data_IF_253997083668
#
_entry.id   IF_253997083668
#
_cell.length_a   1.000
_cell.length_b   1.000
_cell.length_c   1.000
_cell.angle_alpha   90.00
_cell.angle_beta   90.00
_cell.angle_gamma   90.00
#
_symmetry.space_group_name_H-M   'P 1'
#
loop_
_entity.id
_entity.type
_entity.pdbx_description
1 polymer ?
#
# COMPACT_ATOMS: atom_id res chain seq x y z
N UNK A 1 32.10 -54.94 56.12
CA UNK A 1 32.36 -54.64 54.80
C UNK A 1 31.22 -54.09 54.21
N UNK A 2 30.79 -52.43 54.15
CA UNK A 2 29.77 -51.50 53.56
C UNK A 2 29.33 -51.56 51.93
N UNK A 3 28.88 -51.86 51.36
CA UNK A 3 28.66 -51.77 49.89
C UNK A 3 28.56 -50.73 49.08
N UNK A 4 28.76 -49.75 48.55
CA UNK A 4 28.32 -48.13 48.53
C UNK A 4 27.62 -48.43 46.90
N UNK A 5 26.31 -48.18 47.22
CA UNK A 5 25.48 -48.07 45.85
C UNK A 5 25.34 -45.78 45.43
N UNK A 6 26.16 -46.39 44.12
CA UNK A 6 26.58 -45.20 43.32
C UNK A 6 24.91 -44.34 42.61
N UNK A 7 24.46 -43.72 43.31
CA UNK A 7 23.02 -43.41 42.72
C UNK A 7 23.55 -41.99 41.17
N UNK A 8 23.41 -42.95 40.16
CA UNK A 8 23.58 -41.53 39.00
C UNK A 8 21.75 -41.04 38.76
N UNK A 9 22.16 -39.83 39.42
CA UNK A 9 21.11 -38.51 38.89
C UNK A 9 21.11 -38.45 37.27
N UNK A 10 20.06 -39.08 36.47
CA UNK A 10 20.16 -38.41 35.12
C UNK A 10 19.58 -37.06 35.20
N UNK A 11 20.13 -36.05 34.89
CA UNK A 11 19.55 -34.94 34.47
C UNK A 11 19.15 -34.68 33.16
N UNK A 12 17.49 -34.87 33.24
CA UNK A 12 17.09 -34.38 31.35
C UNK A 12 16.70 -32.77 31.29
N UNK A 13 17.73 -32.90 30.53
CA UNK A 13 17.92 -30.99 30.13
C UNK A 13 16.77 -31.09 29.06
N UNK A 14 15.72 -30.20 29.00
CA UNK A 14 14.43 -29.86 28.36
C UNK A 14 14.78 -28.86 27.04
N UNK A 15 15.37 -29.52 26.01
CA UNK A 15 15.77 -28.24 25.50
C UNK A 15 14.35 -27.90 24.58
N UNK A 16 14.28 -26.38 25.03
CA UNK A 16 12.90 -25.83 24.40
C UNK A 16 12.96 -24.90 22.99
N UNK A 17 13.00 -25.90 21.90
CA UNK A 17 12.98 -25.79 20.57
C UNK A 17 11.56 -24.54 20.67
N UNK A 18 12.93 -22.97 20.16
CA UNK A 18 12.20 -21.69 20.13
C UNK A 18 11.48 -21.43 18.33
N UNK A 19 10.45 -22.64 17.94
CA UNK A 19 10.53 -22.33 16.73
C UNK A 19 10.23 -20.10 16.47
N UNK A 20 10.85 -19.94 15.09
CA UNK A 20 10.80 -18.43 15.23
C UNK A 20 9.47 -18.64 14.31
N UNK A 21 8.47 -17.75 15.10
CA UNK A 21 6.79 -17.61 14.12
C UNK A 21 7.36 -17.00 12.94
N UNK A 22 7.29 -17.47 11.69
CA UNK A 22 7.15 -16.93 10.50
C UNK A 22 6.35 -15.57 10.02
N UNK A 23 7.19 -14.73 10.32
CA UNK A 23 6.17 -13.37 10.19
C UNK A 23 5.59 -13.55 8.53
N UNK A 24 4.53 -13.32 8.29
CA UNK A 24 4.11 -13.95 7.26
C UNK A 24 3.40 -11.69 6.68
N UNK A 25 4.58 -11.46 5.60
CA UNK A 25 4.17 -10.38 5.14
C UNK A 25 2.37 -10.36 4.68
N UNK A 26 2.19 -9.38 5.50
CA UNK A 26 0.63 -8.48 4.82
C UNK A 26 0.45 -8.03 3.93
N UNK A 27 -0.56 -8.59 3.18
CA UNK A 27 -0.54 -7.71 2.17
C UNK A 27 -1.96 -6.99 2.19
N UNK A 28 -2.05 -5.80 0.97
CA UNK A 28 -3.95 -5.20 1.10
C UNK A 28 -4.61 -6.62 0.30
N UNK A 29 -6.20 -6.93 0.56
CA UNK A 29 -6.59 -7.55 -0.14
C UNK A 29 -7.01 -7.02 -1.36
N UNK A 30 -7.57 -8.02 -2.05
CA UNK A 30 -8.00 -7.01 -3.71
C UNK A 30 -9.26 -6.44 -3.51
N UNK A 31 -9.60 -5.63 -4.36
CA UNK A 31 -10.82 -4.93 -4.20
C UNK A 31 -11.86 -5.65 -5.33
N UNK A 32 -12.81 -5.99 -4.95
CA UNK A 32 -13.94 -6.69 -5.58
C UNK A 32 -13.98 -6.08 -7.35
N UNK A 33 -14.04 -7.08 -8.21
CA UNK A 33 -13.78 -6.51 -9.60
C UNK A 33 -15.52 -5.74 -9.96
N UNK A 34 -15.62 -5.14 -10.69
CA UNK A 34 -16.13 -3.82 -11.33
C UNK A 34 -15.53 -2.47 -11.57
N UNK A 35 -16.72 -1.77 -10.96
CA UNK A 35 -16.94 -0.22 -11.00
C UNK A 35 -16.23 0.38 -9.82
N UNK A 36 -15.31 1.49 -9.59
CA UNK A 36 -15.68 1.95 -8.00
C UNK A 36 -15.43 3.62 -8.75
N UNK A 37 -15.81 4.18 -7.42
CA UNK A 37 -15.84 5.22 -7.09
C UNK A 37 -15.04 5.74 -6.45
N UNK A 38 -14.04 7.04 -6.49
CA UNK A 38 -12.96 7.34 -5.70
C UNK A 38 -12.93 8.87 -5.48
N UNK A 39 -13.12 9.22 -4.37
CA UNK A 39 -13.01 10.71 -3.83
C UNK A 39 -12.16 10.61 -3.40
N UNK A 40 -11.05 11.71 -3.97
CA UNK A 40 -9.90 12.57 -3.03
C UNK A 40 -9.94 13.22 -2.45
N UNK A 41 -9.54 14.17 -1.42
CA UNK A 41 -9.59 15.12 -0.92
C UNK A 41 -7.85 15.30 -0.27
N UNK A 42 -7.25 16.49 -0.81
CA UNK A 42 -5.77 17.09 -0.13
C UNK A 42 -6.01 17.98 0.12
N UNK A 43 -5.66 18.27 1.43
CA UNK A 43 -4.82 18.65 2.55
C UNK A 43 -3.72 19.51 2.37
N UNK A 44 -3.27 20.44 2.07
CA UNK A 44 -2.06 20.76 1.86
C UNK A 44 -2.35 22.31 2.01
N UNK A 45 -1.82 23.02 3.07
CA UNK A 45 -2.36 24.96 3.65
C UNK A 45 -3.00 24.69 3.51
N UNK A 46 -4.34 24.16 3.41
CA UNK A 46 -5.73 24.29 3.13
C UNK A 46 -6.35 23.54 2.62
N UNK A 47 -7.97 23.44 2.79
CA UNK A 47 -8.47 22.51 1.78
C UNK A 47 -8.50 22.64 0.29
N UNK A 48 -7.89 21.61 -0.41
CA UNK A 48 -8.18 21.84 -2.02
C UNK A 48 -9.30 20.66 -2.17
N UNK A 49 -10.40 21.51 -3.45
CA UNK A 49 -11.53 20.95 -3.53
C UNK A 49 -11.37 19.05 -4.47
N UNK A 50 -12.16 18.21 -3.24
CA UNK A 50 -11.74 16.75 -3.89
C UNK A 50 -12.18 16.60 -5.26
N UNK A 51 -11.21 16.06 -5.90
CA UNK A 51 -11.33 14.99 -6.66
C UNK A 51 -11.90 13.73 -6.71
N UNK A 52 -12.89 13.58 -8.05
CA UNK A 52 -13.83 12.11 -7.84
C UNK A 52 -14.15 11.83 -9.35
N UNK A 53 -13.33 10.49 -9.43
CA UNK A 53 -13.05 9.71 -10.56
C UNK A 53 -13.47 8.31 -10.62
N UNK A 54 -13.48 7.74 -11.49
CA UNK A 54 -14.08 6.15 -11.49
C UNK A 54 -13.02 5.30 -12.02
N UNK A 55 -12.95 3.87 -11.68
CA UNK A 55 -12.19 3.08 -11.93
C UNK A 55 -12.40 1.47 -12.11
N UNK A 56 -12.54 1.57 -13.49
CA UNK A 56 -13.39 -0.29 -14.00
C UNK A 56 -11.90 -1.16 -13.33
N UNK A 57 -12.74 -1.91 -12.77
CA UNK A 57 -11.16 -2.44 -12.05
C UNK A 57 -11.30 -4.35 -12.28
N UNK A 58 -10.30 -4.97 -12.37
CA UNK A 58 -10.49 -6.82 -12.12
C UNK A 58 -9.17 -6.81 -10.96
N UNK A 59 -9.51 -8.28 -10.85
CA UNK A 59 -7.97 -8.75 -10.14
C UNK A 59 -7.09 -8.54 -10.43
N UNK A 60 -6.61 -8.36 -11.84
CA UNK A 60 -5.42 -8.29 -12.25
C UNK A 60 -4.75 -6.91 -12.51
N UNK A 61 -5.72 -5.65 -12.68
CA UNK A 61 -5.91 -4.49 -13.24
C UNK A 61 -5.56 -3.91 -11.47
N UNK A 62 -6.26 -4.22 -10.41
CA UNK A 62 -6.02 -3.97 -9.33
C UNK A 62 -4.78 -4.20 -8.35
N UNK A 63 -4.53 -5.89 -8.28
CA UNK A 63 -3.22 -5.83 -8.31
C UNK A 63 -2.12 -5.07 -8.56
N UNK A 64 -2.34 -4.77 -9.84
CA UNK A 64 -0.78 -3.83 -11.08
C UNK A 64 -0.94 -2.66 -9.94
N UNK A 65 -2.37 -1.58 -9.87
CA UNK A 65 -2.81 -0.23 -9.07
C UNK A 65 -2.25 -0.57 -7.52
N UNK A 66 -2.76 -1.11 -7.01
CA UNK A 66 -2.07 -1.86 -5.88
C UNK A 66 -0.50 -1.77 -5.48
N UNK A 67 0.24 -2.45 -6.92
CA UNK A 67 1.60 -2.14 -6.34
C UNK A 67 2.36 -1.26 -7.10
N UNK A 68 2.15 -0.11 -7.69
CA UNK A 68 2.16 1.14 -7.75
C UNK A 68 2.22 1.98 -6.74
N UNK A 69 1.08 1.51 -6.12
CA UNK A 69 0.69 2.61 -4.54
C UNK A 69 2.08 1.83 -3.90
N UNK A 70 2.50 1.35 -3.81
CA UNK A 70 3.07 0.51 -3.01
C UNK A 70 4.72 0.46 -3.49
N UNK A 71 4.79 0.90 -4.38
CA UNK A 71 5.96 1.19 -5.33
C UNK A 71 6.34 2.46 -5.28
N UNK A 72 6.60 3.17 -3.88
CA UNK A 72 7.31 3.82 -4.01
C UNK A 72 8.34 3.81 -4.67
N UNK A 73 9.43 4.51 -5.29
CA UNK A 73 10.94 4.19 -5.98
C UNK A 73 11.72 3.42 -4.85
N UNK A 74 11.64 2.08 -5.21
CA UNK A 74 12.18 1.17 -4.37
C UNK A 74 13.27 1.25 -3.36
N UNK A 75 13.78 1.97 -4.24
CA UNK A 75 15.47 2.32 -4.16
C UNK A 75 15.61 3.22 -2.64
N UNK A 76 14.39 3.70 -1.98
CA UNK A 76 14.74 4.35 -0.80
C UNK A 76 14.34 4.54 0.24
N UNK A 77 13.45 3.25 0.59
CA UNK A 77 12.62 3.25 1.59
C UNK A 77 13.11 2.75 2.38
N UNK A 78 13.23 3.03 3.67
CA UNK A 78 14.25 2.29 4.78
C UNK A 78 13.27 1.52 5.83
N UNK A 79 11.69 1.76 5.88
CA UNK A 79 10.59 1.18 6.47
C UNK A 79 9.18 1.09 5.41
N UNK A 80 9.00 0.58 5.54
CA UNK A 80 7.53 -0.17 4.77
C UNK A 80 6.69 -1.51 5.72
N UNK A 81 5.81 -0.73 6.45
CA UNK A 81 5.23 -2.00 7.62
C UNK A 81 4.23 -1.70 7.59
N UNK A 82 3.04 -3.42 6.90
CA UNK A 82 1.89 -3.06 6.77
C UNK A 82 1.08 -4.04 8.06
N UNK A 83 0.58 -3.64 8.72
CA UNK A 83 -0.04 -3.75 9.84
C UNK A 83 -2.01 -4.26 9.66
N UNK A 84 -2.20 -5.28 9.63
CA UNK A 84 -3.82 -5.46 9.70
C UNK A 84 -4.20 -5.48 11.34
N UNK A 85 -5.45 -4.88 11.19
CA UNK A 85 -6.58 -4.28 12.45
C UNK A 85 -7.40 -5.02 12.27
N UNK A 86 -8.03 -4.90 13.33
CA UNK A 86 -9.86 -5.40 13.84
C UNK A 86 -10.51 -4.87 12.39
N UNK A 87 -10.56 -3.88 12.38
CA UNK A 87 -11.42 -2.61 11.41
C UNK A 87 -10.60 -2.29 9.87
N UNK A 88 -9.50 -2.93 9.27
CA UNK A 88 -8.76 -2.22 8.38
C UNK A 88 -7.55 -2.91 8.17
N UNK A 89 -6.41 -2.08 7.78
CA UNK A 89 -4.75 -1.90 7.88
C UNK A 89 -4.61 -0.81 8.28
N UNK A 90 -3.29 -0.78 8.57
CA UNK A 90 -2.33 0.61 8.98
C UNK A 90 -1.27 0.44 8.06
N UNK A 91 -0.87 1.53 7.69
CA UNK A 91 0.85 1.29 7.03
C UNK A 91 1.45 2.46 7.27
N UNK A 92 3.06 2.04 7.58
CA UNK A 92 3.55 2.95 7.81
C UNK A 92 5.14 3.12 7.03
N UNK A 93 5.67 3.97 6.68
CA UNK A 93 6.44 4.32 5.48
C UNK A 93 7.42 4.91 6.03
N UNK A 94 8.41 4.77 5.75
CA UNK A 94 9.80 6.28 5.20
C UNK A 94 10.59 6.08 4.16
N UNK A 95 10.32 7.33 3.43
CA UNK A 95 11.29 7.23 2.22
C UNK A 95 11.94 8.26 1.81
N UNK A 96 13.31 7.92 1.34
CA UNK A 96 14.57 9.27 1.23
C UNK A 96 14.80 9.18 0.04
N UNK A 97 15.37 10.31 -0.92
CA UNK A 97 16.20 10.68 -1.68
C UNK A 97 16.45 12.12 -2.01
N UNK A 98 17.43 11.92 -2.70
CA UNK A 98 17.84 13.68 -2.84
C UNK A 98 17.92 14.51 -1.57
N UNK A 99 18.29 14.16 -0.15
CA UNK A 99 18.10 14.96 0.52
C UNK A 99 17.16 15.04 1.55
N UNK A 100 15.98 14.45 1.09
CA UNK A 100 14.36 14.55 1.60
C UNK A 100 14.07 13.33 1.74
N UNK A 101 13.51 13.77 3.14
CA UNK A 101 12.90 12.33 3.89
C UNK A 101 11.33 12.40 3.66
N UNK A 102 10.12 11.37 3.67
CA UNK A 102 8.87 11.29 3.68
C UNK A 102 8.69 10.53 4.49
N UNK A 103 7.84 10.81 5.43
CA UNK A 103 7.13 9.57 6.78
C UNK A 103 5.82 9.86 6.37
N UNK A 104 5.29 8.52 5.91
CA UNK A 104 4.26 8.21 5.89
C UNK A 104 3.20 7.28 6.76
N UNK A 105 2.40 7.93 7.26
CA UNK A 105 1.11 6.88 8.10
C UNK A 105 -0.56 6.92 7.19
N UNK A 106 -0.63 5.74 7.19
CA UNK A 106 -1.63 5.62 6.59
C UNK A 106 -3.39 5.00 7.17
N UNK A 107 -4.21 4.98 7.35
CA UNK A 107 -5.13 4.11 8.39
C UNK A 107 -5.94 4.03 6.83
N UNK A 108 -6.54 2.77 7.22
CA UNK A 108 -7.26 2.05 5.72
C UNK A 108 -8.70 1.17 6.55
N UNK A 109 -9.53 1.77 6.87
CA UNK A 109 -10.98 1.37 7.20
C UNK A 109 -12.06 1.03 6.35
N UNK A 110 -12.86 -0.23 6.49
CA UNK A 110 -13.75 -0.25 5.65
C UNK A 110 -13.92 -1.89 5.20
N UNK A 111 -14.55 -2.35 4.13
CA UNK A 111 -14.11 -3.13 3.36
C UNK A 111 -14.22 -2.95 1.72
N UNK A 112 -13.15 -3.81 0.96
CA UNK A 112 -12.95 -3.61 -0.27
C UNK A 112 -13.73 -4.18 -1.08
N UNK A 113 -14.91 -4.97 -0.75
CA UNK A 113 -15.89 -5.24 -1.43
C UNK A 113 -16.98 -4.71 -1.98
N UNK A 114 -17.02 -3.51 -0.84
CA UNK A 114 -18.24 -2.96 -0.76
C UNK A 114 -17.44 -1.18 -1.03
N UNK A 115 -17.06 -0.81 0.13
CA UNK A 115 -16.80 0.82 0.95
C UNK A 115 -15.58 0.95 1.72
N UNK A 116 -14.77 1.80 1.34
CA UNK A 116 -13.16 1.93 2.40
C UNK A 116 -13.01 3.20 2.51
N UNK A 117 -12.55 4.00 3.16
CA UNK A 117 -11.55 5.27 3.81
C UNK A 117 -10.21 4.46 4.12
N UNK A 118 -9.44 5.60 3.17
CA UNK A 118 -8.13 6.12 3.75
C UNK A 118 -7.33 7.07 3.73
N UNK A 119 -6.80 7.09 5.13
CA UNK A 119 -6.59 8.72 5.36
C UNK A 119 -4.85 8.66 5.60
N UNK A 120 -4.07 8.90 4.71
CA UNK A 120 -2.65 9.47 5.05
C UNK A 120 -2.28 10.59 5.39
N UNK A 121 -1.77 10.85 5.99
CA UNK A 121 -0.77 11.94 6.80
C UNK A 121 1.12 11.42 6.51
N UNK A 122 1.23 12.83 5.88
CA UNK A 122 3.16 12.56 5.43
C UNK A 122 3.47 13.38 5.67
N UNK A 123 4.77 13.76 6.03
CA UNK A 123 5.73 14.58 6.36
C UNK A 123 7.01 14.60 5.70
N UNK A 124 7.18 15.86 4.60
CA UNK A 124 8.50 16.11 4.30
C UNK A 124 9.42 16.56 4.94
N UNK A 125 10.35 16.12 4.69
CA UNK A 125 11.59 16.89 5.25
C UNK A 125 12.69 17.00 4.46
N UNK A 126 13.52 17.91 4.18
CA UNK A 126 14.73 17.95 3.86
C UNK A 126 15.63 19.74 3.47
N UNK A 127 16.57 19.86 3.31
CA UNK A 127 17.00 21.28 3.11
C UNK A 127 15.78 21.85 2.39
N UNK A 128 15.46 22.84 2.54
CA UNK A 128 13.99 23.93 2.17
C UNK A 128 12.84 23.22 1.52
N UNK A 129 12.51 22.46 2.63
CA UNK A 129 11.39 21.54 2.55
C UNK A 129 10.84 21.09 3.85
N UNK A 130 9.89 21.46 3.60
CA UNK A 130 9.25 21.39 5.53
C UNK A 130 7.61 21.50 4.92
N UNK A 131 6.93 20.51 4.78
CA UNK A 131 5.76 20.59 4.41
C UNK A 131 4.92 18.73 5.10
N UNK A 132 3.83 19.24 5.44
CA UNK A 132 3.10 18.34 5.61
C UNK A 132 1.88 18.18 4.94
N UNK A 133 1.24 16.74 4.88
CA UNK A 133 0.14 16.57 3.20
C UNK A 133 -0.70 15.40 4.54
N UNK A 134 -1.98 15.95 4.21
CA UNK A 134 -2.98 15.04 4.58
C UNK A 134 -3.53 14.57 3.06
N UNK A 135 -4.59 13.39 2.69
CA UNK A 135 -4.84 12.92 2.10
C UNK A 135 -6.23 12.20 2.30
N UNK A 136 -6.95 12.30 2.41
CA UNK A 136 -8.57 11.18 2.38
C UNK A 136 -8.98 10.61 1.02
N UNK A 137 -9.02 9.73 0.96
CA UNK A 137 -9.38 8.51 0.01
C UNK A 137 -10.90 7.96 0.44
N UNK A 138 -11.77 8.27 -0.13
CA UNK A 138 -13.03 7.50 0.06
C UNK A 138 -13.21 6.70 -1.01
N UNK A 139 -13.54 5.42 -1.26
CA UNK A 139 -13.62 4.29 -2.05
C UNK A 139 -15.18 3.41 -2.26
N UNK A 140 -15.30 3.24 -3.50
CA UNK A 140 -17.34 2.81 -2.88
C UNK A 140 -17.41 1.95 -4.20
N UNK A 141 -17.79 0.88 -4.11
CA UNK A 141 -18.09 0.00 -5.45
C UNK A 141 -19.75 0.22 -5.98
N UNK A 142 -19.88 0.44 -7.20
CA UNK A 142 -20.94 0.98 -7.68
C UNK A 142 -21.64 -0.04 -8.39
N UNK A 143 -20.94 -1.19 -8.70
CA UNK A 143 -21.32 -2.55 -9.22
C UNK A 143 -20.31 -2.91 -10.56
N UNK A 144 -20.80 -3.63 -11.59
CA UNK A 144 -20.04 -4.23 -12.69
C UNK A 144 -19.52 -2.47 -13.64
N UNK A 145 -18.96 -2.84 -13.96
CA UNK A 145 -17.76 -2.13 -15.00
C UNK A 145 -19.40 -1.67 -16.29
N UNK A 146 -19.48 -0.08 -16.89
CA UNK A 146 -20.01 -0.23 -17.90
C UNK A 146 -19.39 -0.84 -19.39
N UNK A 147 -20.52 -0.50 -20.15
CA UNK A 147 -20.15 -1.42 -21.27
C UNK A 147 -19.30 -0.97 -21.97
N UNK A 148 -18.52 0.30 -22.30
CA UNK A 148 -17.82 1.39 -23.14
C UNK A 148 -16.43 1.29 -21.95
N UNK A 149 -16.63 0.61 -20.87
CA UNK A 149 -15.53 0.46 -19.94
C UNK A 149 -14.67 -0.85 -19.93
N UNK A 150 -13.32 -1.01 -19.74
CA UNK A 150 -12.55 -2.22 -19.56
C UNK A 150 -11.59 -1.75 -18.43
N UNK A 151 -11.53 -3.15 -17.75
CA UNK A 151 -10.69 -3.10 -16.30
C UNK A 151 -9.02 -2.43 -16.72
N UNK A 152 -9.15 -1.96 -15.74
CA UNK A 152 -7.80 -0.46 -16.21
C UNK A 152 -8.28 0.73 -16.24
N UNK A 153 -9.50 0.91 -16.96
CA UNK A 153 -10.14 2.11 -17.08
C UNK A 153 -10.29 3.50 -15.75
N UNK A 154 -9.26 4.27 -15.66
CA UNK A 154 -9.46 5.48 -14.87
C UNK A 154 -10.61 6.64 -15.77
N UNK A 155 -11.52 7.11 -14.98
CA UNK A 155 -12.76 8.11 -16.17
C UNK A 155 -12.54 9.81 -15.00
N UNK A 156 -11.23 10.43 -15.11
CA UNK A 156 -10.91 11.41 -14.37
C UNK A 156 -12.64 12.62 -14.80
N UNK A 157 -12.36 13.61 -13.49
CA UNK A 157 -13.46 14.65 -14.26
C UNK A 157 -13.13 15.28 -15.24
N UNK A 158 -14.77 15.52 -15.77
CA UNK A 158 -14.84 15.69 -16.92
C UNK A 158 -15.12 14.54 -18.48
N UNK A 159 -14.88 13.65 -17.86
CA UNK A 159 -15.25 12.56 -18.80
C UNK A 159 -13.37 11.78 -19.62
N UNK A 160 -12.61 12.11 -19.17
CA UNK A 160 -10.96 12.09 -20.06
C UNK A 160 -10.66 10.59 -18.92
N UNK A 161 -10.53 9.54 -20.19
CA UNK A 161 -10.65 8.46 -19.61
C UNK A 161 -8.99 7.77 -19.80
N UNK A 162 -8.37 7.28 -19.29
CA UNK A 162 -6.98 6.46 -19.28
C UNK A 162 -7.26 5.09 -19.12
N UNK A 163 -5.89 4.13 -19.51
CA UNK A 163 -5.76 3.36 -18.89
C UNK A 163 -5.27 2.88 -18.66
N UNK A 164 -4.71 1.76 -17.38
CA UNK A 164 -3.72 1.73 -16.01
C UNK A 164 -2.41 1.28 -16.86
N UNK A 165 -2.93 -0.05 -18.03
CA UNK A 165 -1.94 -0.79 -19.20
C UNK A 165 -1.45 0.71 -20.17
N UNK A 166 -2.21 1.66 -20.43
CA UNK A 166 -1.51 2.76 -21.28
C UNK A 166 -0.14 3.71 -20.31
N UNK A 167 -0.47 3.52 -19.06
CA UNK A 167 0.66 4.78 -18.51
C UNK A 167 1.20 4.12 -18.19
N UNK A 168 1.63 2.61 -18.46
CA UNK A 168 2.51 1.56 -18.14
C UNK A 168 3.95 1.58 -19.25
N UNK A 169 3.16 1.49 -20.49
CA UNK A 169 3.88 1.52 -22.01
C UNK A 169 4.25 2.80 -22.09
N UNK A 170 3.96 4.13 -21.59
CA UNK A 170 4.18 5.34 -21.50
C UNK A 170 5.54 5.69 -20.92
N UNK A 171 5.44 5.14 -19.59
CA UNK A 171 6.46 4.71 -18.34
C UNK A 171 7.70 4.34 -19.00
N UNK A 172 7.87 3.18 -19.76
CA UNK A 172 8.65 1.88 -20.82
C UNK A 172 9.59 2.96 -21.64
N UNK A 173 8.39 3.78 -22.20
CA UNK A 173 9.08 4.20 -23.63
C UNK A 173 9.79 6.21 -22.98
N UNK A 174 9.26 7.06 -21.81
CA UNK A 174 10.23 7.77 -21.01
C UNK A 174 11.51 7.32 -20.81
N UNK A 175 11.63 5.89 -19.99
CA UNK A 175 12.50 5.36 -19.53
C UNK A 175 13.25 5.12 -20.43
N UNK A 176 13.14 4.32 -21.63
CA UNK A 176 13.96 3.81 -22.76
C UNK A 176 14.52 5.08 -23.76
N UNK A 177 13.46 6.48 -23.71
CA UNK A 177 14.29 7.58 -24.25
C UNK A 177 15.17 8.39 -23.49
N UNK A 178 15.37 8.37 -21.85
CA UNK A 178 16.51 8.70 -21.06
C UNK A 178 17.26 8.01 -20.49
N UNK A 179 17.84 6.62 -21.41
CA UNK A 179 18.86 5.75 -21.59
C UNK A 179 19.96 5.73 -22.81
N UNK A 180 18.68 6.67 -23.95
CA UNK A 180 19.70 6.80 -25.19
C UNK A 180 20.18 8.68 -25.45
N UNK A 181 20.04 9.21 -24.17
CA UNK A 181 20.80 10.33 -23.54
C UNK A 181 22.23 9.92 -22.86
#
# INVERSE_FOLDING_TARGET
MPSFVSSRTLAAIALCITLPAAAHAVDLPTRKSGLWEIKLATAVGGATPGMTMQQCTDETTDKQLTARFNAAPSASCTKHDLQKTANGYVMDSECGGSGVTMTSHAEIIGDFNSAYTMNVSSKHTGPGVARDTNVTVEAKWLGACAADQKPGDIIMPGGVKMNVKDLEAMKDSVKNMMKKQ
#
